data_IF_345459269719
#
_entry.id   IF_345459269719
#
_cell.length_a   1.000
_cell.length_b   1.000
_cell.length_c   1.000
_cell.angle_alpha   90.00
_cell.angle_beta   90.00
_cell.angle_gamma   90.00
#
_symmetry.space_group_name_H-M   'P 1'
#
loop_
_entity.id
_entity.type
_entity.pdbx_description
1 polymer ?
#
# COMPACT_ATOMS: atom_id res chain seq x y z
N UNK A 1 6.97 0.78 8.64
CA UNK A 1 6.20 0.28 7.58
C UNK A 1 5.17 1.60 7.66
N UNK A 2 4.55 1.89 9.09
CA UNK A 2 3.68 2.59 9.37
C UNK A 2 4.09 4.07 9.34
N UNK A 3 4.90 4.64 9.72
CA UNK A 3 5.50 5.94 10.02
C UNK A 3 5.60 6.43 8.69
N UNK A 4 6.31 5.57 7.64
CA UNK A 4 6.61 6.25 6.28
C UNK A 4 5.46 6.38 5.09
N UNK A 5 4.21 5.45 5.46
CA UNK A 5 3.19 5.28 4.76
C UNK A 5 2.22 5.92 5.49
N UNK A 6 2.61 6.33 6.30
CA UNK A 6 1.63 7.75 7.06
C UNK A 6 2.06 9.27 6.50
N UNK A 7 3.23 9.28 6.69
CA UNK A 7 3.51 10.15 5.64
C UNK A 7 3.62 10.15 3.89
N UNK A 8 3.63 9.29 3.63
CA UNK A 8 3.08 9.17 2.28
C UNK A 8 1.60 10.00 2.11
N UNK A 9 0.79 8.96 2.58
CA UNK A 9 -0.92 9.70 2.46
C UNK A 9 -0.77 11.07 3.10
N UNK A 10 -0.04 11.20 3.94
CA UNK A 10 -0.46 12.96 4.20
C UNK A 10 0.28 13.84 2.93
N UNK A 11 1.13 13.36 2.80
CA UNK A 11 1.99 14.01 1.78
C UNK A 11 1.37 14.59 0.38
N UNK A 12 0.46 13.55 0.16
CA UNK A 12 -0.55 13.22 -1.12
C UNK A 12 -1.68 13.46 -1.17
N UNK A 13 -1.94 13.85 -0.07
CA UNK A 13 -3.73 13.86 0.85
C UNK A 13 -4.31 14.96 -0.60
N UNK A 14 -4.02 16.15 -1.27
CA UNK A 14 -4.22 16.79 -2.16
C UNK A 14 -4.29 16.07 -3.69
N UNK A 15 -3.34 15.07 -3.97
CA UNK A 15 -3.15 14.67 -4.73
C UNK A 15 -3.63 13.21 -5.50
N UNK A 16 -4.10 12.57 -6.27
CA UNK A 16 -5.11 11.41 -7.48
C UNK A 16 -4.04 10.46 -6.69
N UNK A 17 -3.90 10.08 -5.45
CA UNK A 17 -2.89 9.01 -4.65
C UNK A 17 -3.61 8.55 -3.89
N UNK A 18 -3.88 7.12 -4.04
CA UNK A 18 -4.15 6.61 -2.79
C UNK A 18 -3.30 5.02 -2.55
N UNK A 19 -2.83 5.32 -0.98
CA UNK A 19 -2.19 3.89 -0.23
C UNK A 19 -3.26 2.68 0.21
N UNK A 20 -3.26 1.44 -0.14
CA UNK A 20 -4.21 0.51 0.16
C UNK A 20 -3.58 -0.29 0.99
N UNK A 21 -3.94 -1.04 2.16
CA UNK A 21 -3.14 -2.03 2.61
C UNK A 21 -3.99 -3.32 2.85
N UNK A 22 -3.44 -4.48 3.06
CA UNK A 22 -4.04 -5.88 2.67
C UNK A 22 -2.75 -6.19 4.14
N UNK A 23 -3.56 -7.09 5.00
CA UNK A 23 -3.44 -7.27 6.58
C UNK A 23 -3.54 -9.03 6.32
N UNK A 24 -2.35 -9.82 6.79
CA UNK A 24 -2.44 -10.99 6.81
C UNK A 24 -2.76 -11.53 7.94
N UNK A 25 -2.67 -11.04 9.41
CA UNK A 25 -2.73 -11.66 10.98
C UNK A 25 -3.72 -11.59 10.85
N UNK A 26 -4.18 -12.30 12.38
CA UNK A 26 -5.42 -12.91 12.97
C UNK A 26 -5.92 -12.10 13.31
N UNK A 27 -7.19 -11.95 13.03
CA UNK A 27 -8.57 -10.68 12.84
C UNK A 27 -8.42 -10.13 13.93
N UNK A 28 -8.13 -10.34 15.32
CA UNK A 28 -8.32 -9.57 16.85
C UNK A 28 -6.99 -8.43 16.65
N UNK A 29 -6.22 -9.49 16.12
CA UNK A 29 -4.70 -8.25 16.06
C UNK A 29 -4.48 -7.21 14.40
N UNK A 30 -5.44 -7.47 13.46
CA UNK A 30 -6.20 -6.37 12.33
C UNK A 30 -6.49 -5.29 12.58
N UNK A 31 -7.55 -5.50 14.12
CA UNK A 31 -8.29 -4.28 14.38
C UNK A 31 -7.38 -4.16 15.28
N UNK A 32 -7.19 -4.10 16.21
CA UNK A 32 -6.18 -3.93 17.90
C UNK A 32 -5.04 -2.75 16.88
N UNK A 33 -4.43 -3.53 15.68
CA UNK A 33 -3.42 -2.53 15.46
C UNK A 33 -4.27 -1.27 14.00
N UNK A 34 -5.33 -1.58 13.66
CA UNK A 34 -5.81 -0.19 12.92
C UNK A 34 -5.56 0.90 14.00
N UNK A 35 -6.23 0.91 14.89
CA UNK A 35 -6.95 1.68 16.20
C UNK A 35 -5.47 2.18 16.72
N UNK A 36 -4.49 1.46 17.18
CA UNK A 36 -3.19 1.66 17.71
C UNK A 36 -2.56 2.82 16.85
N UNK A 37 -2.17 2.15 15.57
CA UNK A 37 -0.98 2.74 14.58
C UNK A 37 -2.10 4.17 14.01
N UNK A 38 -3.21 4.44 14.35
CA UNK A 38 -4.25 5.35 13.57
C UNK A 38 -3.81 5.22 12.02
N UNK A 39 -4.05 3.73 11.62
CA UNK A 39 -4.62 3.66 10.12
C UNK A 39 -5.65 4.27 9.38
N UNK A 40 -5.07 5.38 8.81
CA UNK A 40 -6.33 6.26 8.01
C UNK A 40 -6.65 5.58 6.56
N UNK A 41 -5.78 5.07 5.71
CA UNK A 41 -5.91 4.65 4.99
C UNK A 41 -7.07 3.52 4.25
N UNK A 42 -7.31 3.13 3.44
CA UNK A 42 -8.08 2.04 3.03
C UNK A 42 -7.16 0.80 3.30
N UNK A 43 -7.15 -0.12 4.06
CA UNK A 43 -7.23 -1.40 4.94
C UNK A 43 -8.13 -2.55 4.92
N UNK A 44 -7.35 -3.77 3.72
CA UNK A 44 -8.14 -4.93 3.87
C UNK A 44 -7.90 -5.98 4.82
N UNK A 45 -8.52 -6.99 5.27
CA UNK A 45 -7.89 -7.85 6.30
C UNK A 45 -8.07 -9.25 5.12
N UNK A 46 -7.15 -10.23 5.18
CA UNK A 46 -7.16 -11.15 4.46
C UNK A 46 -7.33 -12.13 4.62
N UNK A 47 -8.07 -12.39 5.67
CA UNK A 47 -8.32 -13.84 6.17
C UNK A 47 -7.63 -14.48 7.10
N UNK A 48 -6.63 -13.79 7.71
CA UNK A 48 -5.85 -14.23 8.65
C UNK A 48 -5.10 -15.30 8.45
N UNK A 49 -4.01 -15.37 7.26
CA UNK A 49 -3.22 -16.24 6.90
C UNK A 49 -2.33 -15.72 5.94
N UNK A 50 -1.23 -15.65 5.15
CA UNK A 50 -0.44 -15.56 4.82
C UNK A 50 -0.65 -15.58 2.91
N UNK A 51 -1.12 -16.68 3.09
CA UNK A 51 -2.17 -16.75 1.80
C UNK A 51 -3.76 -16.64 1.44
N UNK A 52 -3.82 -15.58 2.11
CA UNK A 52 -5.32 -15.00 1.84
C UNK A 52 -5.72 -14.73 0.67
N UNK A 53 -7.14 -14.09 0.27
CA UNK A 53 -7.47 -14.62 -1.41
C UNK A 53 -7.65 -13.69 -1.99
N UNK A 54 -6.52 -12.50 -1.42
CA UNK A 54 -5.60 -10.99 -1.67
C UNK A 54 -4.25 -11.15 -2.02
N UNK A 55 -3.63 -12.01 -1.20
CA UNK A 55 -2.17 -12.17 -1.67
C UNK A 55 -2.20 -13.50 -2.57
N UNK A 56 -2.73 -14.43 -2.56
CA UNK A 56 -2.71 -15.06 -3.29
C UNK A 56 -2.96 -15.19 -4.67
N UNK A 57 -4.30 -14.35 -5.07
CA UNK A 57 -4.44 -13.69 -6.23
C UNK A 57 -3.42 -12.61 -6.73
N UNK A 58 -3.18 -11.98 -5.89
CA UNK A 58 -1.64 -10.99 -6.49
C UNK A 58 -0.15 -11.71 -6.57
N UNK A 59 -0.21 -13.15 -6.28
CA UNK A 59 1.19 -13.71 -6.31
C UNK A 59 2.23 -13.68 -5.19
N UNK A 60 1.32 -13.09 -4.03
CA UNK A 60 2.53 -12.75 -2.88
C UNK A 60 3.28 -14.04 -2.32
N UNK A 61 4.32 -13.87 -2.75
CA UNK A 61 5.06 -15.16 -1.86
C UNK A 61 5.91 -15.01 -0.75
N UNK A 62 5.58 -13.61 -0.11
CA UNK A 62 6.93 -13.34 1.08
C UNK A 62 6.48 -11.59 1.46
N UNK A 63 5.99 -11.73 2.76
CA UNK A 63 5.42 -10.42 3.69
C UNK A 63 6.79 -9.47 4.27
N UNK A 64 7.01 -8.17 3.59
CA UNK A 64 5.99 -7.15 3.49
C UNK A 64 6.68 -7.59 1.57
N UNK A 65 5.25 -7.71 0.77
CA UNK A 65 5.35 -7.44 -0.47
C UNK A 65 4.29 -6.18 -0.65
N UNK A 66 5.00 -5.26 -1.77
CA UNK A 66 4.25 -3.60 -1.72
C UNK A 66 4.84 -3.99 -3.63
N UNK A 67 3.41 -3.21 -4.07
CA UNK A 67 2.81 -3.13 -5.71
C UNK A 67 2.76 -1.46 -5.78
N UNK A 68 3.53 -1.18 -6.72
CA UNK A 68 3.58 0.70 -7.17
C UNK A 68 2.77 0.23 -8.32
N UNK A 69 1.44 0.91 -8.64
CA UNK A 69 0.03 1.11 -9.59
C UNK A 69 0.13 2.14 -10.17
N UNK A 70 -0.15 2.58 -11.52
CA UNK A 70 -0.58 3.66 -12.23
C UNK A 70 -1.77 3.60 -12.22
N UNK A 71 -2.12 5.09 -12.97
CA UNK A 71 -3.91 5.19 -13.11
C UNK A 71 -4.48 4.60 -14.05
N UNK A 72 -3.45 3.59 -15.03
CA UNK A 72 -3.74 2.33 -16.22
C UNK A 72 -4.32 1.37 -15.10
N UNK A 73 -3.94 1.40 -14.14
CA UNK A 73 -4.04 0.20 -13.46
C UNK A 73 -2.74 -0.85 -13.71
N UNK A 74 -1.54 -0.33 -14.22
CA UNK A 74 -0.27 -1.45 -14.75
C UNK A 74 0.73 -1.22 -13.15
N UNK A 75 1.26 -2.34 -12.83
CA UNK A 75 2.16 -2.31 -11.83
C UNK A 75 3.41 -1.83 -12.41
N UNK A 76 3.98 -0.56 -12.08
CA UNK A 76 4.93 0.07 -12.69
C UNK A 76 6.20 -0.34 -11.59
N UNK A 77 6.03 -1.01 -10.84
CA UNK A 77 7.31 -1.33 -9.70
C UNK A 77 6.75 -2.58 -8.52
N UNK A 78 8.02 -3.22 -8.29
CA UNK A 78 7.62 -3.81 -6.80
C UNK A 78 8.52 -3.52 -5.93
N UNK A 79 8.10 -3.65 -4.64
CA UNK A 79 8.88 -4.25 -3.57
C UNK A 79 10.28 -2.42 -3.17
N UNK A 80 9.77 -1.79 -4.18
CA UNK A 80 10.76 -0.32 -3.55
C UNK A 80 9.99 0.30 -2.15
N UNK A 81 11.03 0.66 -1.17
CA UNK A 81 10.39 1.30 -0.11
C UNK A 81 11.17 2.68 0.29
N UNK A 82 10.79 3.47 1.34
CA UNK A 82 11.72 4.72 1.15
C UNK A 82 11.38 5.93 0.09
N UNK A 83 12.37 6.38 0.13
CA UNK A 83 12.47 7.33 -0.80
C UNK A 83 12.74 6.46 -2.38
N UNK A 84 12.90 5.80 -2.61
CA UNK A 84 12.78 4.62 -3.70
C UNK A 84 11.32 4.40 -4.14
N UNK A 85 10.37 4.37 -3.17
CA UNK A 85 8.91 4.68 -3.33
C UNK A 85 8.73 5.57 -3.72
N UNK A 86 9.09 7.02 -2.84
CA UNK A 86 8.48 8.00 -2.83
C UNK A 86 8.82 8.79 -4.88
N UNK A 87 10.33 8.90 -5.39
CA UNK A 87 10.32 8.68 -6.13
C UNK A 87 9.52 8.25 -7.98
N UNK A 88 9.35 6.88 -7.42
CA UNK A 88 8.85 5.88 -8.49
C UNK A 88 7.05 6.88 -8.23
N UNK A 89 6.54 6.88 -7.04
CA UNK A 89 5.10 7.51 -6.87
C UNK A 89 4.37 9.13 -7.48
N UNK A 90 5.95 9.66 -7.26
CA UNK A 90 6.31 11.01 -7.58
C UNK A 90 6.06 11.43 -9.17
N UNK A 91 7.38 10.56 -9.82
CA UNK A 91 7.12 10.28 -11.22
C UNK A 91 5.91 9.59 -12.06
N UNK A 92 5.16 8.83 -11.20
CA UNK A 92 3.77 8.41 -11.72
C UNK A 92 2.64 9.46 -11.72
N UNK A 93 2.80 10.55 -10.66
CA UNK A 93 1.79 11.66 -10.82
C UNK A 93 1.99 12.59 -11.61
N UNK A 94 3.50 12.84 -11.78
CA UNK A 94 3.93 13.42 -12.90
C UNK A 94 2.97 13.02 -14.39
N UNK A 95 3.90 11.73 -14.60
CA UNK A 95 3.02 11.46 -15.92
C UNK A 95 1.70 11.53 -16.41
N UNK A 96 0.57 11.23 -14.76
CA UNK A 96 -0.51 11.47 -15.31
C UNK A 96 -1.00 12.95 -15.12
N UNK A 97 -0.34 13.60 -14.90
CA UNK A 97 -0.57 15.35 -15.03
C UNK A 97 -0.46 16.12 -16.63
N UNK A 98 0.67 15.01 -17.03
CA UNK A 98 1.23 16.06 -18.04
C UNK A 98 0.54 15.09 -19.24
N UNK A 99 -0.57 14.10 -19.15
CA UNK A 99 -1.59 13.46 -20.24
C UNK A 99 -1.89 14.25 -20.98
#
# INVERSE_FOLDING_TARGET
MYPHERSLVSRLEDEPFSLVGVNSDPKEDYFEAIEKEDISWPSFWDGGDTNGPIATKWGVGGWPTIYIIDHEGIIRDRNKRGEKMDEVVDRLLEEMKGG
#
